data_IF_984383220374
#
_entry.id   IF_984383220374
#
_cell.length_a   1.000
_cell.length_b   1.000
_cell.length_c   1.000
_cell.angle_alpha   90.00
_cell.angle_beta   90.00
_cell.angle_gamma   90.00
#
_symmetry.space_group_name_H-M   'P 1'
#
loop_
_entity.id
_entity.type
_entity.pdbx_description
1 polymer ?
#
# COMPACT_ATOMS: atom_id res chain seq x y z
N UNK A 1 1.20 4.89 -9.16
CA UNK A 1 1.65 3.95 -10.28
C UNK A 1 1.08 2.77 -10.63
N UNK A 2 0.83 2.35 -12.03
CA UNK A 2 0.50 0.81 -12.09
C UNK A 2 1.57 0.36 -12.17
N UNK A 3 2.10 -1.07 -11.23
CA UNK A 3 2.67 -2.01 -11.34
C UNK A 3 2.45 -3.11 -12.73
N UNK A 4 3.69 -3.57 -13.46
CA UNK A 4 3.56 -4.09 -14.54
C UNK A 4 3.15 -5.84 -13.64
N UNK A 5 1.81 -5.70 -13.14
CA UNK A 5 1.02 -7.22 -12.62
C UNK A 5 0.53 -7.59 -13.55
N UNK A 6 0.42 -7.28 -14.56
CA UNK A 6 -0.40 -7.89 -15.74
C UNK A 6 0.58 -8.68 -16.73
N UNK A 7 1.52 -8.24 -16.84
CA UNK A 7 2.92 -8.53 -17.79
C UNK A 7 3.32 -9.88 -17.09
N UNK A 8 3.65 -9.98 -16.07
CA UNK A 8 3.85 -10.56 -15.07
C UNK A 8 3.04 -12.08 -14.59
N UNK A 9 1.77 -11.68 -14.86
CA UNK A 9 0.99 -12.87 -14.91
C UNK A 9 0.70 -13.50 -16.40
N UNK A 10 0.74 -12.93 -17.20
CA UNK A 10 0.99 -13.22 -18.59
C UNK A 10 2.13 -14.19 -18.83
N UNK A 11 3.43 -13.79 -18.28
CA UNK A 11 4.98 -14.86 -18.57
C UNK A 11 4.27 -16.22 -17.55
N UNK A 12 4.07 -15.61 -16.23
CA UNK A 12 3.51 -16.92 -15.30
C UNK A 12 3.19 -18.20 -16.16
N UNK A 13 1.49 -17.59 -16.99
CA UNK A 13 1.03 -18.54 -17.33
C UNK A 13 2.17 -19.67 -18.56
N UNK A 14 2.18 -18.56 -19.25
CA UNK A 14 3.05 -19.07 -20.61
C UNK A 14 4.39 -19.62 -19.77
N UNK A 15 4.88 -19.95 -19.28
CA UNK A 15 5.96 -20.53 -18.25
C UNK A 15 4.96 -21.96 -17.87
N UNK A 16 3.96 -22.52 -17.62
CA UNK A 16 3.13 -23.26 -17.08
C UNK A 16 2.95 -24.23 -18.28
N UNK A 17 2.46 -23.53 -19.66
CA UNK A 17 1.99 -23.98 -20.69
C UNK A 17 3.11 -24.89 -21.46
N UNK A 18 4.45 -24.04 -21.21
CA UNK A 18 5.33 -25.05 -21.41
C UNK A 18 5.71 -26.42 -21.13
N UNK A 19 6.01 -26.21 -19.26
CA UNK A 19 5.95 -27.12 -18.72
C UNK A 19 4.68 -28.40 -18.84
N UNK A 20 3.80 -27.92 -18.97
CA UNK A 20 3.04 -29.10 -19.41
C UNK A 20 3.20 -29.67 -20.85
N UNK A 21 3.76 -28.88 -22.00
CA UNK A 21 4.07 -29.56 -23.09
C UNK A 21 5.30 -30.32 -23.05
N UNK A 22 6.08 -30.07 -22.42
CA UNK A 22 6.90 -31.26 -21.63
C UNK A 22 6.68 -31.81 -20.79
N UNK A 23 5.68 -32.13 -19.93
CA UNK A 23 5.03 -33.55 -19.50
C UNK A 23 4.49 -33.99 -20.09
N UNK A 24 3.72 -33.25 -21.07
CA UNK A 24 3.30 -34.61 -22.24
C UNK A 24 4.15 -35.34 -22.90
N UNK A 25 5.09 -34.79 -23.82
CA UNK A 25 6.43 -35.14 -24.59
C UNK A 25 7.23 -36.16 -23.80
N UNK A 26 7.37 -35.99 -22.36
CA UNK A 26 7.91 -36.80 -21.79
C UNK A 26 7.49 -38.14 -21.38
N UNK A 27 6.06 -38.27 -21.22
CA UNK A 27 5.02 -39.35 -21.06
C UNK A 27 4.77 -40.27 -22.35
N UNK A 28 4.53 -39.32 -23.61
CA UNK A 28 5.09 -40.18 -24.83
C UNK A 28 5.88 -41.00 -25.09
N UNK A 29 7.44 -40.22 -24.46
CA UNK A 29 8.55 -40.80 -24.28
C UNK A 29 8.92 -41.86 -23.61
N UNK A 30 8.16 -42.28 -22.63
CA UNK A 30 8.14 -43.44 -21.45
C UNK A 30 6.90 -44.47 -21.97
N UNK A 31 5.48 -44.10 -22.86
CA UNK A 31 5.51 -44.79 -23.22
C UNK A 31 5.44 -45.45 -24.80
N UNK A 32 5.96 -46.38 -25.22
CA UNK A 32 6.11 -46.61 -26.42
C UNK A 32 5.42 -47.31 -27.23
N UNK A 33 5.24 -47.43 -28.22
CA UNK A 33 4.34 -48.28 -29.00
C UNK A 33 5.43 -48.94 -29.02
N UNK A 34 5.42 -50.40 -28.63
CA UNK A 34 6.46 -51.55 -28.68
C UNK A 34 6.43 -52.29 -29.89
N UNK A 35 7.27 -52.50 -30.70
CA UNK A 35 7.77 -53.81 -32.20
C UNK A 35 7.96 -55.26 -31.04
N UNK A 36 7.39 -55.94 -31.31
CA UNK A 36 7.52 -56.92 -30.54
C UNK A 36 9.09 -57.82 -30.30
N UNK A 37 9.90 -57.44 -31.03
CA UNK A 37 11.62 -58.08 -30.88
C UNK A 37 12.40 -56.71 -30.40
N UNK A 38 12.15 -55.42 -30.27
CA UNK A 38 13.52 -55.13 -29.52
C UNK A 38 14.19 -55.76 -27.80
N UNK A 39 15.63 -55.01 -28.02
CA UNK A 39 16.14 -55.63 -26.74
C UNK A 39 15.80 -54.76 -25.82
N UNK A 40 16.34 -55.14 -24.33
CA UNK A 40 16.22 -53.76 -23.16
C UNK A 40 17.28 -52.78 -23.43
N UNK A 41 17.95 -53.16 -23.79
CA UNK A 41 19.27 -52.02 -23.84
C UNK A 41 19.02 -50.99 -24.90
N UNK A 42 18.31 -51.32 -26.03
CA UNK A 42 17.64 -50.40 -26.98
C UNK A 42 16.48 -49.73 -26.84
N UNK A 43 15.37 -50.45 -25.96
CA UNK A 43 14.51 -49.59 -25.30
C UNK A 43 15.31 -48.74 -24.36
N UNK A 44 16.16 -48.54 -23.66
CA UNK A 44 17.01 -47.98 -22.33
C UNK A 44 17.35 -46.46 -23.77
N UNK A 45 18.28 -46.73 -24.55
CA UNK A 45 18.83 -45.89 -25.47
C UNK A 45 18.13 -45.08 -26.01
N UNK A 46 16.34 -45.77 -26.44
CA UNK A 46 15.69 -44.80 -27.15
C UNK A 46 14.65 -43.82 -26.19
N UNK A 47 14.54 -44.54 -25.35
CA UNK A 47 13.81 -43.29 -24.11
C UNK A 47 14.62 -42.42 -23.55
N UNK A 48 15.91 -42.76 -23.47
CA UNK A 48 16.98 -41.23 -23.28
C UNK A 48 17.12 -40.57 -23.88
N UNK A 49 16.90 -41.08 -25.34
CA UNK A 49 16.97 -39.78 -26.44
C UNK A 49 16.12 -38.98 -26.76
N UNK A 50 14.79 -39.97 -26.35
CA UNK A 50 13.72 -38.85 -26.50
C UNK A 50 13.39 -37.69 -25.21
N UNK A 51 14.02 -38.58 -24.35
CA UNK A 51 13.80 -37.30 -23.10
C UNK A 51 14.65 -36.11 -23.62
N UNK A 52 16.13 -35.95 -23.75
CA UNK A 52 16.74 -35.34 -24.07
C UNK A 52 16.44 -34.60 -25.36
N UNK A 53 16.11 -35.17 -26.36
CA UNK A 53 15.19 -33.95 -27.33
C UNK A 53 13.96 -32.89 -26.78
N UNK A 54 13.39 -33.99 -26.01
CA UNK A 54 12.29 -33.08 -25.22
C UNK A 54 12.79 -31.71 -24.25
N UNK A 55 13.78 -32.49 -23.16
CA UNK A 55 14.65 -31.14 -22.45
C UNK A 55 15.19 -30.45 -23.71
N UNK A 56 15.85 -30.69 -24.64
CA UNK A 56 16.20 -29.45 -25.48
C UNK A 56 15.70 -28.93 -26.13
N UNK A 57 14.50 -29.04 -26.67
CA UNK A 57 13.22 -28.27 -27.21
C UNK A 57 12.61 -27.37 -26.49
N UNK A 58 12.51 -27.73 -24.68
CA UNK A 58 11.94 -27.24 -23.97
C UNK A 58 12.64 -26.13 -23.75
N UNK A 59 14.21 -26.48 -23.51
CA UNK A 59 14.88 -25.72 -23.08
C UNK A 59 15.43 -24.38 -23.84
N UNK A 60 15.51 -24.82 -24.97
CA UNK A 60 15.57 -23.70 -26.30
C UNK A 60 14.29 -22.53 -26.62
N UNK A 61 12.89 -23.24 -26.12
CA UNK A 61 11.71 -22.31 -26.35
C UNK A 61 11.55 -21.41 -25.18
N UNK A 62 11.44 -21.96 -23.98
CA UNK A 62 11.56 -21.32 -22.37
C UNK A 62 12.83 -19.91 -22.82
N UNK A 63 14.24 -20.33 -22.86
CA UNK A 63 15.28 -19.54 -23.03
C UNK A 63 15.41 -18.57 -24.34
N UNK A 64 14.84 -18.56 -25.10
CA UNK A 64 14.46 -17.64 -26.16
C UNK A 64 13.15 -16.88 -26.45
N UNK A 65 12.28 -17.47 -25.81
CA UNK A 65 10.86 -17.10 -26.02
C UNK A 65 10.11 -16.42 -25.10
N UNK A 66 10.78 -16.79 -23.76
CA UNK A 66 9.97 -16.44 -22.42
C UNK A 66 11.20 -15.74 -21.70
N UNK A 67 12.50 -15.99 -21.31
CA UNK A 67 13.27 -15.81 -20.43
C UNK A 67 13.89 -14.41 -20.33
N UNK A 68 14.05 -13.85 -22.01
CA UNK A 68 14.79 -12.45 -21.96
C UNK A 68 13.12 -11.51 -21.54
N UNK A 69 11.96 -11.66 -21.70
CA UNK A 69 10.44 -11.10 -21.43
C UNK A 69 10.78 -11.10 -19.80
N UNK A 70 10.86 -12.20 -19.08
CA UNK A 70 11.01 -12.22 -17.78
C UNK A 70 12.24 -11.25 -17.24
N UNK A 71 13.09 -11.25 -17.65
CA UNK A 71 14.27 -10.41 -17.47
C UNK A 71 14.02 -8.93 -17.35
N UNK A 72 13.49 -8.50 -18.62
CA UNK A 72 12.82 -7.52 -19.33
C UNK A 72 11.41 -6.51 -17.93
N UNK A 73 11.06 -7.51 -17.45
CA UNK A 73 9.93 -7.22 -16.21
C UNK A 73 10.56 -6.94 -15.24
N UNK A 74 11.36 -8.09 -14.90
CA UNK A 74 11.91 -7.69 -13.30
C UNK A 74 12.77 -6.82 -13.11
N UNK A 75 13.18 -5.86 -14.25
CA UNK A 75 14.16 -4.20 -14.57
C UNK A 75 13.10 -3.39 -14.35
N UNK A 76 12.21 -3.97 -15.11
CA UNK A 76 11.29 -2.54 -15.04
C UNK A 76 10.48 -2.14 -13.33
N UNK A 77 10.36 -3.64 -12.46
CA UNK A 77 9.90 -3.77 -11.36
C UNK A 77 10.82 -3.26 -10.67
N UNK A 78 12.27 -3.45 -10.81
CA UNK A 78 13.03 -3.30 -10.09
C UNK A 78 13.21 -1.85 -10.01
N UNK A 79 13.12 -1.01 -10.84
CA UNK A 79 13.13 0.69 -11.31
C UNK A 79 11.86 1.43 -10.36
N UNK A 80 10.58 0.51 -10.48
CA UNK A 80 9.78 0.99 -9.96
C UNK A 80 9.89 1.24 -8.09
N UNK A 81 9.96 -0.18 -8.11
CA UNK A 81 9.96 -0.51 -6.62
C UNK A 81 10.77 0.82 -5.75
N UNK A 82 11.98 0.76 -6.30
CA UNK A 82 13.51 1.45 -6.05
C UNK A 82 12.57 3.46 -5.45
N UNK A 83 11.42 3.76 -6.08
CA UNK A 83 10.60 4.50 -6.09
C UNK A 83 9.77 4.70 -5.21
N UNK A 84 9.53 3.27 -4.32
CA UNK A 84 8.38 3.30 -3.37
C UNK A 84 8.85 3.31 -2.16
N UNK A 85 7.67 3.55 -1.49
CA UNK A 85 7.73 3.25 0.83
C UNK A 85 9.06 2.28 0.90
N UNK A 86 9.76 2.46 1.53
CA UNK A 86 10.84 1.15 2.56
C UNK A 86 9.98 0.11 2.86
N UNK A 87 8.99 0.25 3.42
CA UNK A 87 8.30 -0.66 3.85
C UNK A 87 7.37 -1.97 2.62
N UNK A 88 7.18 -0.96 1.42
CA UNK A 88 6.72 -1.83 0.01
C UNK A 88 8.02 -2.68 -0.52
N UNK A 89 9.42 -2.13 -0.03
CA UNK A 89 10.16 -2.29 -0.53
C UNK A 89 11.22 -3.36 0.09
N UNK A 90 10.89 -3.49 1.49
CA UNK A 90 10.99 -4.49 2.02
C UNK A 90 10.72 -5.85 2.17
N UNK A 91 9.43 -5.67 1.55
CA UNK A 91 8.33 -6.95 1.37
C UNK A 91 8.98 -7.36 0.08
N UNK A 92 9.09 -6.20 -1.00
CA UNK A 92 9.32 -6.52 -2.17
C UNK A 92 10.50 -7.71 -2.80
N UNK A 93 11.64 -6.79 -2.14
CA UNK A 93 13.11 -6.66 -2.88
C UNK A 93 13.02 -8.20 -2.59
N UNK A 94 13.18 -9.21 -1.68
CA UNK A 94 13.82 -10.16 -0.90
C UNK A 94 13.30 -11.01 -2.41
N UNK A 95 12.25 -11.22 -2.96
CA UNK A 95 11.29 -11.70 -4.01
C UNK A 95 11.95 -11.22 -5.09
N UNK A 96 12.40 -9.85 -5.46
CA UNK A 96 12.26 -9.93 -6.68
C UNK A 96 14.04 -10.13 -6.96
N UNK A 97 14.85 -9.99 -6.02
CA UNK A 97 16.19 -10.75 -6.19
C UNK A 97 16.56 -12.38 -6.16
N UNK A 98 15.50 -12.77 -5.71
CA UNK A 98 15.35 -14.43 -5.55
C UNK A 98 14.62 -14.64 -7.57
N UNK A 99 13.79 -13.90 -7.76
CA UNK A 99 13.54 -14.00 -9.19
C UNK A 99 14.31 -13.97 -10.29
N UNK A 100 15.35 -12.67 -9.91
CA UNK A 100 16.09 -12.23 -10.81
C UNK A 100 17.24 -13.24 -11.10
N UNK A 101 17.75 -13.87 -9.50
CA UNK A 101 19.20 -15.00 -9.72
C UNK A 101 18.35 -15.85 -10.70
N UNK A 102 17.34 -16.54 -10.15
CA UNK A 102 16.78 -17.63 -11.18
C UNK A 102 16.55 -17.64 -12.60
N UNK A 103 16.42 -16.40 -12.77
CA UNK A 103 16.46 -15.80 -14.43
C UNK A 103 17.33 -16.06 -14.80
N UNK A 104 18.68 -15.89 -14.47
CA UNK A 104 19.93 -15.46 -15.12
C UNK A 104 20.10 -17.14 -15.68
N UNK A 105 20.21 -17.78 -14.41
CA UNK A 105 20.43 -19.05 -14.76
C UNK A 105 19.63 -20.58 -14.77
N UNK A 106 18.10 -20.61 -15.10
CA UNK A 106 17.23 -21.75 -15.56
C UNK A 106 18.71 -22.70 -15.96
N UNK A 107 18.81 -23.81 -15.27
CA UNK A 107 19.64 -25.23 -16.08
C UNK A 107 18.93 -26.47 -16.43
N UNK A 108 17.69 -26.23 -16.06
CA UNK A 108 16.87 -27.47 -16.47
C UNK A 108 14.99 -26.99 -16.33
N UNK A 109 14.20 -27.71 -16.81
CA UNK A 109 12.90 -27.94 -16.35
C UNK A 109 12.73 -27.41 -14.65
N UNK A 110 13.10 -28.25 -13.85
CA UNK A 110 13.23 -27.83 -12.36
C UNK A 110 13.07 -26.36 -12.23
N UNK A 111 13.99 -25.69 -12.74
CA UNK A 111 14.72 -24.24 -12.25
C UNK A 111 13.32 -23.47 -13.03
N UNK A 112 12.87 -23.67 -13.94
CA UNK A 112 11.42 -23.08 -14.68
C UNK A 112 10.54 -23.47 -14.11
N UNK A 113 10.02 -24.45 -12.76
CA UNK A 113 9.26 -24.34 -12.19
C UNK A 113 9.23 -23.55 -10.75
N UNK A 114 10.41 -23.33 -10.29
CA UNK A 114 11.00 -23.02 -9.17
C UNK A 114 10.97 -21.52 -9.68
N UNK A 115 11.48 -21.15 -10.76
CA UNK A 115 11.01 -19.56 -11.36
C UNK A 115 9.48 -19.16 -11.16
N UNK A 116 9.02 -20.30 -11.94
CA UNK A 116 7.31 -19.48 -11.85
C UNK A 116 6.42 -19.22 -10.79
N UNK A 117 6.67 -20.57 -9.77
CA UNK A 117 6.40 -20.45 -8.37
C UNK A 117 6.90 -18.79 -7.67
N UNK A 118 8.04 -18.70 -7.94
CA UNK A 118 8.57 -17.16 -7.06
C UNK A 118 8.16 -16.03 -8.02
N UNK A 119 7.92 -15.98 -8.94
CA UNK A 119 6.71 -15.24 -10.06
C UNK A 119 5.54 -14.57 -9.44
N UNK A 120 4.67 -15.89 -9.35
CA UNK A 120 3.51 -16.55 -8.81
C UNK A 120 3.48 -15.55 -7.17
N UNK A 121 4.67 -16.00 -6.43
CA UNK A 121 4.63 -15.18 -5.51
C UNK A 121 4.67 -13.89 -5.15
N UNK A 122 5.64 -13.22 -6.34
CA UNK A 122 6.17 -11.73 -6.71
C UNK A 122 4.73 -10.89 -7.31
N UNK A 123 3.70 -11.70 -7.77
CA UNK A 123 2.77 -10.96 -8.62
C UNK A 123 1.87 -10.64 -7.32
N UNK A 124 1.90 -11.75 -6.44
CA UNK A 124 1.04 -11.76 -5.04
C UNK A 124 0.85 -10.52 -4.32
N UNK A 125 2.75 -10.34 -3.93
CA UNK A 125 3.00 -8.96 -3.32
C UNK A 125 2.84 -7.55 -4.00
N UNK A 126 2.93 -7.77 -5.15
CA UNK A 126 2.42 -6.45 -5.88
C UNK A 126 1.33 -6.22 -5.97
N UNK A 127 0.49 -7.41 -6.13
CA UNK A 127 -1.19 -7.31 -5.57
C UNK A 127 -1.32 -6.65 -4.42
N UNK A 128 -0.85 -6.60 -3.44
CA UNK A 128 -1.24 -5.68 -2.14
C UNK A 128 -0.67 -4.59 -2.08
N UNK A 129 -1.41 -3.19 -2.29
CA UNK A 129 -1.19 -2.22 -1.74
C UNK A 129 -1.16 -1.85 -0.54
N UNK A 130 -0.17 -1.45 -0.30
CA UNK A 130 -0.03 -1.12 1.28
C UNK A 130 -0.58 0.18 1.77
N UNK A 131 -1.44 0.30 2.12
CA UNK A 131 -2.46 1.19 2.97
C UNK A 131 -1.06 1.61 3.98
N UNK A 132 -0.47 2.49 2.94
CA UNK A 132 0.07 3.80 3.15
C UNK A 132 -0.98 4.39 4.35
N UNK A 133 -0.94 4.46 5.44
CA UNK A 133 -1.80 5.23 6.63
C UNK A 133 -0.64 7.01 7.11
N UNK A 134 -0.96 8.02 6.36
CA UNK A 134 -0.17 8.70 6.78
C UNK A 134 -0.21 9.18 8.01
N UNK A 135 0.63 9.69 8.70
CA UNK A 135 0.73 9.91 10.05
C UNK A 135 -0.21 11.53 9.93
N UNK A 136 -0.97 11.68 10.89
CA UNK A 136 -1.74 12.53 11.05
C UNK A 136 -1.60 12.93 12.32
N UNK A 137 -1.68 14.42 12.43
CA UNK A 137 -1.80 15.06 13.82
C UNK A 137 -3.32 15.81 14.16
N UNK A 138 -3.10 14.98 15.04
CA UNK A 138 -5.47 15.12 15.71
C UNK A 138 -5.28 16.57 16.63
N UNK A 139 -5.30 17.48 16.90
CA UNK A 139 -5.60 18.50 17.58
C UNK A 139 -7.42 18.38 18.21
N UNK A 140 -7.17 18.64 19.26
CA UNK A 140 -8.19 18.82 20.10
C UNK A 140 -8.05 19.29 21.67
N UNK A 141 -9.52 19.67 22.27
CA UNK A 141 -9.59 20.00 23.31
C UNK A 141 -9.66 18.88 25.03
N UNK A 142 -8.44 19.06 25.41
CA UNK A 142 -8.48 17.31 26.99
C UNK A 142 -9.41 17.90 27.83
N UNK A 143 -10.23 18.08 27.70
CA UNK A 143 -11.44 17.86 28.81
C UNK A 143 -11.74 16.44 28.76
N UNK A 144 -12.13 15.73 29.64
CA UNK A 144 -13.09 13.98 29.80
C UNK A 144 -14.07 14.28 28.56
N UNK A 145 -15.00 15.53 28.68
CA UNK A 145 -16.43 15.12 27.42
C UNK A 145 -15.38 15.15 25.89
N UNK A 146 -14.48 15.99 25.87
CA UNK A 146 -14.13 16.62 24.58
C UNK A 146 -13.22 15.26 24.18
N UNK A 147 -12.55 14.62 25.09
CA UNK A 147 -12.02 13.42 24.80
C UNK A 147 -12.44 12.17 24.30
N UNK A 148 -13.61 12.11 24.77
CA UNK A 148 -15.18 11.06 24.52
C UNK A 148 -15.21 11.41 23.52
N UNK A 149 -15.81 12.76 22.87
CA UNK A 149 -15.93 12.87 21.39
C UNK A 149 -14.68 12.78 20.43
N UNK A 150 -13.44 13.45 20.71
CA UNK A 150 -12.38 13.05 19.88
C UNK A 150 -12.05 11.41 19.82
N UNK A 151 -12.10 10.94 20.93
CA UNK A 151 -11.38 9.19 20.48
C UNK A 151 -12.99 8.76 19.66
N UNK A 152 -14.06 9.03 19.46
CA UNK A 152 -14.94 8.82 18.15
C UNK A 152 -14.58 8.95 16.91
N UNK A 153 -13.67 10.15 16.47
CA UNK A 153 -13.57 11.07 15.22
C UNK A 153 -11.79 10.10 15.07
N UNK A 154 -11.17 9.75 15.82
CA UNK A 154 -10.15 9.31 16.02
C UNK A 154 -10.10 8.01 15.88
N UNK A 155 -11.17 7.08 16.03
CA UNK A 155 -12.21 5.97 15.58
C UNK A 155 -12.16 5.51 14.05
N UNK A 156 -12.91 6.73 13.01
CA UNK A 156 -12.77 7.07 11.95
C UNK A 156 -11.78 7.59 11.31
N UNK A 157 -10.98 8.29 11.63
CA UNK A 157 -9.70 8.56 10.81
C UNK A 157 -9.25 7.49 10.33
N UNK A 158 -8.79 6.53 11.76
CA UNK A 158 -8.32 5.40 11.96
C UNK A 158 -9.10 4.22 10.57
N UNK A 159 -10.42 4.16 10.81
CA UNK A 159 -10.89 3.27 9.52
C UNK A 159 -10.73 3.74 8.16
N UNK A 160 -10.78 5.20 8.00
CA UNK A 160 -10.29 5.38 6.74
C UNK A 160 -8.71 6.01 6.51
N UNK A 161 -8.06 4.82 7.14
CA UNK A 161 -6.70 4.51 6.55
C UNK A 161 -5.40 5.39 6.96
N UNK A 162 -5.88 6.37 7.99
CA UNK A 162 -5.27 7.25 8.72
C UNK A 162 -4.08 6.92 9.69
N UNK A 163 -3.28 7.47 10.36
CA UNK A 163 -2.50 6.99 11.41
C UNK A 163 -2.46 8.59 12.60
N UNK A 164 -3.65 8.26 13.02
CA UNK A 164 -3.85 9.68 13.80
C UNK A 164 -2.59 9.54 15.30
N UNK A 165 -1.97 10.47 15.71
CA UNK A 165 -0.90 11.52 16.63
C UNK A 165 -1.85 12.19 17.31
N UNK A 166 -1.96 12.52 18.92
CA UNK A 166 -2.18 13.66 19.90
C UNK A 166 -1.09 14.08 20.65
N UNK A 167 -0.92 15.32 20.82
CA UNK A 167 -0.71 15.67 21.71
C UNK A 167 -0.53 15.16 23.22
N UNK A 168 -1.54 14.60 23.82
CA UNK A 168 -2.02 14.12 24.77
C UNK A 168 -1.08 13.42 25.21
N UNK A 169 -0.17 12.37 24.53
CA UNK A 169 1.01 11.75 24.86
C UNK A 169 2.03 12.46 25.25
N UNK A 170 2.02 13.99 25.70
CA UNK A 170 2.97 14.79 26.15
C UNK A 170 2.83 14.96 28.04
N UNK A 171 4.00 14.02 28.33
CA UNK A 171 4.24 14.14 29.83
C UNK A 171 5.02 16.11 30.06
N UNK A 172 5.10 16.56 30.69
CA UNK A 172 5.71 17.17 31.69
C UNK A 172 6.54 18.09 31.39
N UNK A 173 7.12 18.26 29.81
CA UNK A 173 7.94 19.21 29.34
C UNK A 173 7.44 20.31 28.37
N UNK A 174 7.54 21.71 28.05
CA UNK A 174 7.37 22.37 27.48
C UNK A 174 6.10 22.07 26.34
N UNK A 175 4.97 22.19 26.47
CA UNK A 175 3.90 21.16 25.98
C UNK A 175 4.03 21.60 24.33
N UNK A 176 4.28 22.99 24.45
CA UNK A 176 4.19 23.87 23.01
C UNK A 176 5.14 23.36 21.65
N UNK A 177 6.50 23.18 22.45
CA UNK A 177 8.24 22.48 21.87
C UNK A 177 7.30 21.59 20.76
N UNK A 178 7.02 20.32 22.03
CA UNK A 178 6.66 19.10 21.82
C UNK A 178 5.65 19.00 20.80
N UNK A 179 4.60 19.80 21.18
CA UNK A 179 3.14 19.75 20.12
C UNK A 179 3.67 19.83 18.29
N UNK A 180 4.70 21.16 18.50
CA UNK A 180 4.75 21.77 16.99
C UNK A 180 6.14 20.77 16.57
N UNK A 181 6.67 20.15 17.31
CA UNK A 181 7.66 18.82 16.80
C UNK A 181 6.31 17.67 15.90
N UNK A 182 5.68 17.32 16.71
CA UNK A 182 4.07 15.98 16.24
C UNK A 182 3.79 16.90 15.25
N UNK A 183 3.81 18.36 15.21
CA UNK A 183 2.84 18.75 14.04
C UNK A 183 3.84 18.74 12.61
N UNK A 184 5.00 19.18 13.32
CA UNK A 184 6.28 19.08 12.18
C UNK A 184 6.46 17.73 11.08
N UNK A 185 6.03 16.47 12.70
CA UNK A 185 6.90 15.37 11.83
C UNK A 185 5.42 14.14 11.59
N UNK A 186 4.48 15.17 11.48
CA UNK A 186 3.08 14.66 10.90
C UNK A 186 2.97 14.99 9.18
N UNK A 187 2.66 14.06 8.68
CA UNK A 187 1.90 14.23 7.48
C UNK A 187 0.49 15.40 6.88
N UNK A 188 -0.05 15.43 7.79
CA UNK A 188 -1.38 16.53 7.89
C UNK A 188 -1.91 16.44 8.92
N UNK A 189 -2.70 17.42 9.19
CA UNK A 189 -3.39 17.89 11.10
C UNK A 189 -4.66 17.79 10.36
N UNK A 190 -5.66 16.95 11.55
CA UNK A 190 -6.82 17.40 11.51
C UNK A 190 -7.48 17.94 12.97
N UNK A 191 -8.01 18.83 12.96
CA UNK A 191 -8.25 19.56 14.06
C UNK A 191 -9.68 19.49 14.72
N UNK A 192 -10.26 19.36 15.97
CA UNK A 192 -11.18 18.99 15.94
C UNK A 192 -11.49 20.61 17.16
N UNK A 193 -12.29 21.25 16.87
CA UNK A 193 -13.35 22.64 17.49
C UNK A 193 -14.50 22.27 18.43
N UNK A 194 -14.32 22.27 19.40
CA UNK A 194 -15.22 22.13 20.37
C UNK A 194 -15.86 23.12 20.88
N UNK A 195 -16.63 23.71 21.30
CA UNK A 195 -17.69 24.61 22.24
C UNK A 195 -16.64 24.65 23.71
N UNK A 196 -16.50 25.88 23.89
CA UNK A 196 -15.62 26.74 25.17
C UNK A 196 -16.32 27.29 26.32
N UNK A 197 -16.56 28.73 25.91
CA UNK A 197 -17.15 29.76 26.69
C UNK A 197 -18.37 30.17 25.79
N UNK A 198 -19.26 30.24 26.41
CA UNK A 198 -20.59 31.04 25.89
C UNK A 198 -20.29 32.63 25.95
N UNK A 199 -20.54 33.10 24.80
CA UNK A 199 -20.40 34.77 23.99
C UNK A 199 -21.65 35.23 24.80
N UNK A 200 -20.85 36.26 25.10
CA UNK A 200 -21.86 38.09 25.39
C UNK A 200 -23.18 37.86 24.40
N UNK A 201 -22.96 37.21 23.45
CA UNK A 201 -24.37 38.00 22.00
C UNK A 201 -24.62 36.49 21.37
N UNK A 202 -24.80 36.05 21.86
CA UNK A 202 -24.95 34.33 21.89
C UNK A 202 -23.88 33.61 20.65
N UNK A 203 -24.21 32.25 20.81
CA UNK A 203 -22.94 31.44 20.13
C UNK A 203 -21.86 31.00 20.95
N UNK A 204 -20.96 30.18 20.69
CA UNK A 204 -19.39 29.64 21.55
C UNK A 204 -18.36 30.43 21.01
N UNK A 205 -17.46 30.17 22.16
CA UNK A 205 -15.61 30.17 21.70
C UNK A 205 -15.52 28.99 21.54
N UNK A 206 -14.15 28.86 20.43
CA UNK A 206 -13.37 27.75 20.74
C UNK A 206 -12.30 27.95 21.10
N UNK A 207 -11.31 26.79 21.19
CA UNK A 207 -10.32 26.82 22.15
C UNK A 207 -8.84 27.70 21.01
N UNK A 208 -8.53 29.02 21.71
CA UNK A 208 -7.49 29.60 21.28
C UNK A 208 -6.07 29.00 21.11
N UNK A 209 -5.64 27.76 21.51
CA UNK A 209 -4.69 27.15 21.13
C UNK A 209 -4.74 26.22 20.00
N UNK A 210 -5.99 25.67 19.47
CA UNK A 210 -6.05 24.79 18.43
C UNK A 210 -6.15 25.59 17.42
N UNK A 211 -6.40 26.93 17.50
CA UNK A 211 -6.16 28.15 16.11
C UNK A 211 -4.74 28.48 16.01
N UNK A 212 -4.11 28.02 17.22
CA UNK A 212 -2.76 28.50 17.12
C UNK A 212 -1.75 27.29 16.66
N UNK A 213 -1.94 25.92 16.93
CA UNK A 213 -1.54 24.80 15.83
C UNK A 213 -2.18 24.31 14.64
N UNK A 214 -3.36 25.13 13.84
CA UNK A 214 -3.66 25.38 12.43
C UNK A 214 -2.95 25.94 12.49
N UNK A 215 -2.99 27.80 12.78
CA UNK A 215 -1.87 28.74 11.88
C UNK A 215 -0.51 28.10 12.02
N UNK A 216 0.44 27.14 12.80
CA UNK A 216 1.17 26.98 12.68
C UNK A 216 1.32 25.96 12.00
N UNK A 217 0.44 24.41 11.70
CA UNK A 217 0.66 23.57 10.18
C UNK A 217 0.39 24.80 8.89
N UNK A 218 -0.28 25.62 8.89
CA UNK A 218 -0.69 26.30 7.79
C UNK A 218 0.72 26.91 7.69
N UNK A 219 1.55 27.67 8.77
CA UNK A 219 2.84 28.06 8.15
C UNK A 219 3.52 27.12 7.66
N UNK A 220 3.56 26.09 7.54
CA UNK A 220 4.58 24.99 7.41
C UNK A 220 3.94 23.77 6.06
N UNK A 221 3.01 25.06 5.61
CA UNK A 221 2.44 24.27 4.30
C UNK A 221 1.98 23.04 4.56
N UNK A 222 1.71 22.33 5.42
CA UNK A 222 0.50 21.06 5.38
C UNK A 222 -0.62 21.11 5.57
N UNK A 223 -1.31 19.94 4.75
CA UNK A 223 -2.21 19.79 4.65
C UNK A 223 -3.77 19.81 6.24
N UNK A 224 -4.60 20.93 6.01
CA UNK A 224 -5.04 21.02 7.34
C UNK A 224 -6.76 20.84 7.08
N UNK A 225 -7.22 20.00 7.50
CA UNK A 225 -8.66 19.76 7.87
C UNK A 225 -9.65 20.24 9.27
N UNK A 226 -10.33 20.77 9.20
CA UNK A 226 -11.42 21.33 10.12
C UNK A 226 -12.28 20.63 10.41
N UNK A 227 -12.99 20.61 11.76
CA UNK A 227 -13.61 19.83 12.02
C UNK A 227 -14.61 21.04 13.33
N UNK A 228 -15.78 21.52 12.89
CA UNK A 228 -16.18 22.52 13.87
C UNK A 228 -17.80 22.20 14.72
N UNK A 229 -18.00 22.03 15.88
CA UNK A 229 -19.00 21.97 16.13
C UNK A 229 -19.86 23.25 16.04
N UNK A 230 -21.21 22.70 15.93
CA UNK A 230 -22.27 23.36 15.03
C UNK A 230 -22.80 24.95 15.49
N UNK A 231 -22.33 25.34 17.10
CA UNK A 231 -22.63 26.00 17.93
C UNK A 231 -21.47 27.25 17.90
N UNK A 232 -20.00 26.81 17.60
CA UNK A 232 -19.78 27.85 17.65
C UNK A 232 -19.47 28.89 16.84
N UNK A 233 -19.64 30.08 17.31
CA UNK A 233 -19.95 31.53 16.21
C UNK A 233 -19.21 31.61 14.84
N UNK A 234 -19.71 32.34 14.25
CA UNK A 234 -18.89 32.40 12.66
C UNK A 234 -18.03 33.26 12.72
N UNK A 235 -18.05 34.26 13.88
CA UNK A 235 -17.02 35.19 13.93
C UNK A 235 -15.41 34.31 14.42
N UNK A 236 -15.96 33.63 15.43
CA UNK A 236 -14.31 32.76 15.90
C UNK A 236 -14.09 31.49 14.35
N UNK A 237 -15.20 31.45 14.08
CA UNK A 237 -14.21 30.27 12.58
C UNK A 237 -13.85 30.99 11.72
N UNK A 238 -14.01 32.02 11.16
CA UNK A 238 -13.62 33.46 9.94
C UNK A 238 -12.12 33.25 10.62
N UNK A 239 -11.46 33.41 12.02
CA UNK A 239 -10.71 33.84 12.51
C UNK A 239 -9.44 32.64 12.24
N UNK A 240 -9.56 31.70 11.74
CA UNK A 240 -9.21 30.25 11.87
C UNK A 240 -9.10 29.83 10.43
N UNK A 241 -9.95 29.95 9.67
CA UNK A 241 -10.42 29.28 8.94
C UNK A 241 -10.19 29.55 7.39
N UNK A 242 -9.94 31.06 7.15
CA UNK A 242 -9.44 31.28 5.79
C UNK A 242 -10.13 31.20 4.72
N UNK A 243 -9.13 30.70 3.72
CA UNK A 243 -10.10 29.40 2.57
C UNK A 243 -10.32 28.19 2.64
N UNK A 244 -10.05 27.34 4.29
CA UNK A 244 -10.10 26.20 4.00
C UNK A 244 -11.52 25.69 4.10
N UNK A 245 -11.82 24.09 3.86
CA UNK A 245 -12.61 23.20 3.92
C UNK A 245 -12.99 22.77 5.03
N UNK A 246 -14.07 22.58 6.00
CA UNK A 246 -14.35 22.28 6.64
C UNK A 246 -15.52 21.73 7.54
N UNK A 247 -16.12 20.69 8.23
CA UNK A 247 -16.83 19.78 8.36
C UNK A 247 -17.63 20.35 9.69
N UNK A 248 -18.92 20.93 9.93
CA UNK A 248 -19.45 21.19 10.63
C UNK A 248 -20.12 19.80 11.43
N UNK A 249 -20.19 19.61 13.23
CA UNK A 249 -20.79 18.27 13.40
C UNK A 249 -21.85 19.05 14.92
N UNK A 250 -22.34 17.99 15.17
CA UNK A 250 -23.51 18.60 16.15
C UNK A 250 -23.07 16.98 17.22
N UNK A 251 -22.35 17.23 18.44
CA UNK A 251 -21.99 16.17 19.09
C UNK A 251 -23.23 15.38 19.77
N UNK A 252 -24.37 15.81 19.61
CA UNK A 252 -25.49 14.85 19.89
C UNK A 252 -25.66 13.81 18.48
N UNK A 253 -25.22 14.37 17.44
CA UNK A 253 -26.34 13.72 16.36
C UNK A 253 -24.67 13.60 15.30
N UNK A 254 -23.57 12.99 16.26
CA UNK A 254 -22.39 12.98 15.70
C UNK A 254 -21.90 11.93 13.89
N UNK A 255 -23.10 11.15 14.28
CA UNK A 255 -23.44 10.12 12.72
C UNK A 255 -23.38 11.08 11.81
N UNK A 256 -23.54 11.99 11.50
CA UNK A 256 -24.02 12.77 10.39
C UNK A 256 -22.65 13.33 9.55
N UNK A 257 -22.30 13.93 10.36
CA UNK A 257 -21.05 14.70 10.59
C UNK A 257 -20.28 13.49 10.00
N UNK A 258 -20.10 12.53 10.38
CA UNK A 258 -19.27 11.48 10.38
C UNK A 258 -19.61 11.01 8.99
N UNK A 259 -20.46 10.59 7.89
CA UNK A 259 -21.13 10.56 6.81
C UNK A 259 -20.50 11.32 6.17
N UNK A 260 -20.80 12.83 6.24
CA UNK A 260 -20.31 14.04 5.37
C UNK A 260 -18.27 13.77 5.70
N UNK A 261 -17.80 13.07 6.64
CA UNK A 261 -16.37 13.35 7.31
C UNK A 261 -15.55 12.13 6.06
N UNK A 262 -16.61 10.92 5.56
CA UNK A 262 -15.66 10.18 4.92
C UNK A 262 -15.10 10.47 3.61
N UNK A 263 -16.18 10.85 2.56
CA UNK A 263 -15.50 11.37 0.85
C UNK A 263 -14.25 12.86 1.60
N UNK A 264 -14.76 13.61 2.98
CA UNK A 264 -13.88 14.31 2.92
C UNK A 264 -12.35 13.94 3.36
N UNK A 265 -12.02 12.78 4.73
CA UNK A 265 -11.02 12.31 4.54
C UNK A 265 -10.66 11.78 3.75
N UNK A 266 -11.40 10.69 2.36
CA UNK A 266 -10.37 9.91 1.81
C UNK A 266 -9.33 11.13 0.68
N UNK A 267 -10.48 12.75 -0.05
CA UNK A 267 -9.55 12.94 -0.27
C UNK A 267 -8.58 13.87 0.29
N UNK A 268 -8.82 14.13 1.74
CA UNK A 268 -7.58 14.84 2.53
C UNK A 268 -6.44 13.37 2.19
N UNK A 269 -6.39 12.09 2.16
CA UNK A 269 -5.73 11.38 2.50
C UNK A 269 -4.79 11.23 0.88
N UNK A 270 -5.65 11.27 0.06
CA UNK A 270 -5.08 10.92 -1.34
C UNK A 270 -4.18 12.72 -1.86
N UNK A 271 -4.84 13.35 -1.19
CA UNK A 271 -3.70 15.16 -1.42
C UNK A 271 -2.76 14.69 -0.34
N UNK A 272 -2.34 14.24 0.85
CA UNK A 272 -1.58 13.95 1.16
C UNK A 272 -0.44 13.08 0.73
N UNK A 273 -0.72 11.93 -0.04
CA UNK A 273 0.03 10.87 -0.30
C UNK A 273 0.48 11.45 -1.90
N UNK A 274 0.03 12.78 -2.22
CA UNK A 274 0.51 13.50 -3.79
C UNK A 274 1.43 14.77 -3.56
N UNK A 275 1.93 14.89 -2.18
CA UNK A 275 2.77 15.57 -1.65
C UNK A 275 4.49 15.02 -1.57
#
# INVERSE_FOLDING_TARGET
>A
MAYPFKKLENLSVRIQELIGDYQNETKTCIMPQHRAESTREEIFEERTRGLMEATKKFMKNAGTKILPEIQSVLAEIEVLVDSEDMSIVNRIRPILNEAQRLAMHPTNPLGYEELCAILMRLRGQLGIRVVIRPIVFVGYRYTKEDEMLAEKFIRLFKLEKLNPISGKTAKAEDVDEKIKSLISASQGVLIIFTREDELKFGGWATSSWLATESAFALGQKKLVGLFFEDCISQTQRKGIQGDLEYIEFNREHIEDAFLEAIPYLRDFRQRILEQ
#
